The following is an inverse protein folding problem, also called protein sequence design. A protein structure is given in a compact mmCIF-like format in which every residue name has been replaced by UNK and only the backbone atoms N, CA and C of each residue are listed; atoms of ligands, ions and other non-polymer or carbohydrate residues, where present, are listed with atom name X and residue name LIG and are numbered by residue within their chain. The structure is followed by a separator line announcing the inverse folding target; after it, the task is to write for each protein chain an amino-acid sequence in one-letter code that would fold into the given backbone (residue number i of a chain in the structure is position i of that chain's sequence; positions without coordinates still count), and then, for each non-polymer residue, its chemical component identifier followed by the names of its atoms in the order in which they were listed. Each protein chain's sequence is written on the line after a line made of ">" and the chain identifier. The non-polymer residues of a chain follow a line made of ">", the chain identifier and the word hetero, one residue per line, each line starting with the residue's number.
data_IF_430198992354
#
_entry.id   IF_430198992354
#
_cell.length_a   1.000
_cell.length_b   1.000
_cell.length_c   1.000
_cell.angle_alpha   90.00
_cell.angle_beta   90.00
_cell.angle_gamma   90.00
#
_symmetry.space_group_name_H-M   'P 1'
#
loop_
_entity.id
_entity.type
_entity.pdbx_description
1 polymer ?
#
# COMPACT_ATOMS: atom_id res chain seq x y z
N UNK A 1 14.94 18.60 -13.12
CA UNK A 1 13.67 18.93 -12.98
C UNK A 1 12.39 18.86 -12.53
N UNK A 2 12.25 19.18 -11.42
CA UNK A 2 11.01 19.59 -10.77
C UNK A 2 10.22 19.85 -11.06
N UNK A 3 8.91 18.21 -10.80
CA UNK A 3 7.71 18.66 -11.30
C UNK A 3 6.93 18.73 -10.00
N UNK A 4 6.38 19.24 -9.97
CA UNK A 4 5.44 19.47 -8.46
C UNK A 4 6.07 19.81 -7.13
N UNK A 5 7.61 19.97 -7.12
CA UNK A 5 8.35 19.82 -6.13
C UNK A 5 8.92 18.62 -5.95
N UNK A 6 8.97 17.48 -6.60
CA UNK A 6 9.61 16.32 -6.71
C UNK A 6 10.24 16.35 -7.96
N UNK A 7 11.64 15.60 -7.74
CA UNK A 7 12.45 14.89 -8.98
C UNK A 7 11.28 13.39 -9.46
N UNK A 8 10.74 13.64 -10.85
CA UNK A 8 9.93 12.28 -11.49
C UNK A 8 11.39 11.04 -11.72
N UNK A 9 10.75 9.76 -10.52
CA UNK A 9 11.49 8.67 -11.39
C UNK A 9 11.65 7.99 -12.63
N UNK A 10 10.54 8.27 -13.28
CA UNK A 10 10.12 7.89 -14.61
C UNK A 10 10.27 8.93 -15.65
N UNK A 11 9.55 9.27 -17.12
CA UNK A 11 9.07 9.95 -17.68
C UNK A 11 7.22 9.56 -17.20
N UNK A 12 6.90 8.58 -17.03
CA UNK A 12 5.73 8.59 -16.71
C UNK A 12 5.19 9.09 -15.36
N UNK A 13 6.58 9.69 -14.28
CA UNK A 13 6.13 10.40 -13.05
C UNK A 13 5.87 11.67 -13.86
N UNK A 14 5.97 12.01 -15.04
CA UNK A 14 5.72 13.91 -15.15
C UNK A 14 3.58 13.54 -15.18
N UNK A 15 3.32 12.67 -15.07
CA UNK A 15 1.64 13.01 -15.21
C UNK A 15 1.13 12.80 -13.44
N UNK A 16 2.45 12.82 -12.42
CA UNK A 16 1.93 12.36 -10.78
C UNK A 16 2.59 10.67 -10.68
N UNK A 17 1.97 10.50 -9.32
CA UNK A 17 1.95 9.27 -8.65
C UNK A 17 0.79 8.81 -7.88
N UNK A 18 -0.14 9.23 -8.16
CA UNK A 18 -1.42 9.07 -8.07
C UNK A 18 -2.19 7.70 -8.76
N UNK A 19 -3.25 7.05 -8.68
CA UNK A 19 -3.66 5.68 -8.73
C UNK A 19 -3.87 5.97 -10.55
N UNK A 20 -4.29 7.44 -11.01
CA UNK A 20 -4.63 7.50 -12.45
C UNK A 20 -3.21 7.13 -13.13
N UNK A 21 -2.31 7.78 -12.76
CA UNK A 21 -0.81 8.22 -13.41
C UNK A 21 -0.30 6.56 -13.39
N UNK A 22 -0.58 5.73 -12.39
CA UNK A 22 -0.52 4.48 -12.26
C UNK A 22 -0.87 3.71 -13.52
N UNK A 23 -2.24 3.75 -13.97
CA UNK A 23 -2.92 3.38 -14.83
C UNK A 23 -2.83 3.28 -16.10
N UNK A 24 -2.42 5.24 -15.92
CA UNK A 24 -2.42 5.42 -17.63
C UNK A 24 -1.09 4.67 -17.70
N UNK A 25 -0.39 4.75 -17.27
CA UNK A 25 1.40 4.17 -17.87
C UNK A 25 1.14 2.89 -18.00
N UNK A 26 0.68 2.27 -17.23
CA UNK A 26 0.29 0.31 -17.37
C UNK A 26 -0.29 0.48 -18.72
N UNK A 27 -1.62 1.40 -19.04
CA UNK A 27 -2.35 1.27 -20.36
C UNK A 27 -1.45 1.52 -21.13
N UNK A 28 -0.91 2.69 -21.08
CA UNK A 28 0.21 2.95 -22.57
C UNK A 28 1.27 1.95 -22.85
N UNK A 29 1.94 1.21 -21.77
CA UNK A 29 2.26 0.27 -21.68
C UNK A 29 2.31 -1.19 -22.40
N UNK A 30 0.96 -1.78 -21.75
CA UNK A 30 0.19 -2.45 -22.59
C UNK A 30 -0.06 -2.40 -24.09
N UNK A 31 0.01 -1.67 -24.09
CA UNK A 31 -0.41 -0.63 -25.90
C UNK A 31 1.00 -0.89 -26.48
N UNK A 32 2.33 -0.65 -25.82
CA UNK A 32 3.49 -0.65 -26.18
C UNK A 32 4.11 -1.57 -26.56
N UNK A 33 3.63 -2.63 -25.34
CA UNK A 33 4.86 -4.22 -25.28
C UNK A 33 3.56 -5.20 -24.86
N UNK A 34 3.99 -5.95 -26.65
CA UNK A 34 3.15 -7.34 -26.49
C UNK A 34 3.73 -7.90 -25.54
N UNK A 35 4.89 -8.66 -25.17
CA UNK A 35 5.00 -8.75 -24.21
C UNK A 35 4.77 -8.92 -22.83
N UNK A 36 4.53 -7.60 -22.17
CA UNK A 36 4.10 -7.52 -21.23
C UNK A 36 1.97 -7.56 -21.42
N UNK A 37 1.78 -7.27 -22.39
CA UNK A 37 0.21 -7.92 -22.78
C UNK A 37 0.06 -9.68 -22.60
N UNK A 38 0.83 -10.06 -23.01
CA UNK A 38 1.16 -11.58 -23.14
C UNK A 38 1.07 -11.93 -21.15
N UNK A 39 2.13 -11.49 -20.29
CA UNK A 39 2.37 -11.93 -19.42
C UNK A 39 1.19 -11.60 -18.73
N UNK A 40 0.36 -9.78 -19.30
CA UNK A 40 -1.21 -10.23 -17.84
C UNK A 40 -2.21 -10.62 -18.76
N UNK A 41 -1.86 -11.21 -19.80
CA UNK A 41 -3.20 -12.18 -20.26
C UNK A 41 -3.05 -13.82 -19.79
N UNK A 42 -1.60 -14.01 -19.81
CA UNK A 42 -1.67 -15.35 -19.45
C UNK A 42 -1.80 -15.57 -17.66
N UNK A 43 -1.21 -14.59 -16.93
CA UNK A 43 -1.78 -14.62 -15.70
C UNK A 43 -2.92 -15.07 -15.46
N UNK A 44 -4.34 -14.68 -16.36
CA UNK A 44 -5.58 -14.48 -16.15
C UNK A 44 -5.90 -15.79 -16.74
N UNK A 45 -5.11 -16.78 -17.42
CA UNK A 45 -5.38 -17.82 -17.91
C UNK A 45 -5.84 -17.86 -19.64
N UNK A 46 -6.05 -16.07 -20.12
CA UNK A 46 -6.28 -15.91 -21.29
C UNK A 46 -5.58 -16.17 -22.25
N UNK A 47 -5.49 -16.06 -23.65
CA UNK A 47 -4.85 -15.88 -24.70
C UNK A 47 -3.67 -14.82 -25.08
N UNK A 48 -2.76 -15.03 -24.49
CA UNK A 48 -1.45 -14.48 -24.76
C UNK A 48 -1.41 -14.13 -25.62
N UNK A 49 -1.39 -13.43 -27.16
CA UNK A 49 -1.28 -13.36 -28.07
C UNK A 49 -2.90 -12.60 -28.64
N UNK A 50 -3.52 -12.77 -27.88
CA UNK A 50 -5.00 -11.87 -28.12
C UNK A 50 -5.21 -10.38 -28.96
N UNK A 51 -5.55 -10.25 -29.90
CA UNK A 51 -5.57 -8.57 -30.51
C UNK A 51 -6.80 -7.91 -29.57
N UNK A 52 -6.22 -6.85 -28.89
CA UNK A 52 -6.80 -6.32 -27.69
C UNK A 52 -6.96 -4.69 -28.27
N UNK A 53 -7.82 -4.12 -27.54
CA UNK A 53 -8.17 -2.87 -27.43
C UNK A 53 -8.44 -2.68 -26.09
N UNK A 54 -7.32 -1.33 -26.00
CA UNK A 54 -7.28 -0.98 -24.20
C UNK A 54 -8.14 0.50 -24.34
N UNK A 55 -8.60 0.69 -23.55
CA UNK A 55 -9.40 1.94 -23.02
C UNK A 55 -9.44 2.11 -21.64
N UNK A 56 -9.11 3.54 -21.51
CA UNK A 56 -8.79 4.71 -20.11
C UNK A 56 -9.73 6.13 -19.66
N UNK A 57 -10.16 5.67 -18.63
CA UNK A 57 -11.35 7.07 -18.46
C UNK A 57 -12.61 6.37 -19.11
N UNK A 58 -13.07 5.78 -19.85
CA UNK A 58 -14.30 5.88 -20.68
C UNK A 58 -15.55 5.56 -19.68
N UNK A 59 -16.24 6.96 -20.16
CA UNK A 59 -17.29 7.63 -18.90
C UNK A 59 -18.49 6.51 -19.80
N UNK A 60 -19.34 6.02 -18.34
CA UNK A 60 -20.12 4.95 -18.78
C UNK A 60 -21.29 5.84 -18.82
N UNK A 61 -22.04 6.11 -19.75
CA UNK A 61 -23.82 7.28 -19.01
C UNK A 61 -24.59 6.48 -18.36
N UNK A 62 -24.41 4.74 -18.60
CA UNK A 62 -25.52 4.05 -17.17
C UNK A 62 -24.77 4.07 -15.78
N UNK A 63 -23.51 3.87 -15.68
CA UNK A 63 -23.12 3.98 -14.34
C UNK A 63 -22.48 5.61 -13.66
N UNK A 64 -22.54 6.10 -14.73
CA UNK A 64 -21.86 7.79 -14.73
C UNK A 64 -20.34 7.61 -13.46
N UNK A 65 -19.67 6.94 -14.02
CA UNK A 65 -18.08 5.95 -13.45
C UNK A 65 -16.84 6.46 -14.50
N UNK A 66 -15.77 6.48 -13.89
CA UNK A 66 -14.50 6.52 -15.24
C UNK A 66 -13.88 5.39 -14.68
N UNK A 67 -13.78 4.36 -15.40
CA UNK A 67 -12.77 2.98 -15.49
C UNK A 67 -11.61 3.10 -15.55
N UNK A 68 -10.87 2.83 -14.38
CA UNK A 68 -9.55 3.07 -14.92
C UNK A 68 -8.78 2.74 -16.32
N UNK A 69 -8.93 1.49 -16.06
CA UNK A 69 -8.42 0.61 -17.60
C UNK A 69 -9.58 -0.17 -17.94
N UNK A 70 -9.75 -0.55 -18.98
CA UNK A 70 -10.20 -1.56 -19.59
C UNK A 70 -9.42 -2.42 -21.01
N UNK A 71 -9.43 -3.68 -20.89
CA UNK A 71 -8.83 -4.64 -22.00
C UNK A 71 -9.93 -5.30 -22.57
N UNK A 72 -9.90 -5.31 -23.97
CA UNK A 72 -11.36 -6.04 -24.48
C UNK A 72 -10.23 -6.82 -25.76
N UNK A 73 -10.99 -7.74 -26.11
CA UNK A 73 -10.85 -8.84 -27.09
C UNK A 73 -12.05 -8.99 -27.81
N UNK A 74 -12.40 -8.42 -29.02
CA UNK A 74 -13.74 -8.60 -29.41
C UNK A 74 -14.57 -9.15 -28.75
N UNK A 75 -14.97 -10.47 -28.80
CA UNK A 75 -15.98 -11.57 -28.47
C UNK A 75 -15.57 -12.55 -27.28
N UNK A 76 -14.28 -12.35 -27.45
CA UNK A 76 -13.55 -13.52 -26.49
C UNK A 76 -13.51 -13.23 -24.91
N UNK A 77 -13.08 -11.92 -24.73
CA UNK A 77 -12.86 -10.86 -23.47
C UNK A 77 -13.20 -9.69 -23.33
N UNK A 78 -13.65 -8.99 -21.94
CA UNK A 78 -13.92 -8.04 -21.54
C UNK A 78 -13.15 -7.67 -20.03
N UNK A 79 -11.91 -6.96 -19.76
CA UNK A 79 -11.56 -7.12 -18.74
C UNK A 79 -11.63 -5.66 -18.16
N UNK A 80 -11.80 -5.05 -16.84
CA UNK A 80 -12.11 -3.77 -15.94
C UNK A 80 -11.27 -4.10 -14.97
N UNK A 81 -10.27 -2.24 -14.90
CA UNK A 81 -9.72 -3.04 -14.03
C UNK A 81 -9.51 -1.28 -12.72
N UNK A 82 -10.17 -1.64 -11.33
CA UNK A 82 -10.18 -0.36 -10.59
C UNK A 82 -9.05 -0.38 -9.74
N UNK A 83 -8.20 0.46 -9.89
CA UNK A 83 -6.79 0.59 -9.36
C UNK A 83 -7.10 1.04 -7.97
N UNK A 84 -5.92 1.14 -7.03
CA UNK A 84 -5.30 2.21 -5.76
C UNK A 84 -4.36 1.84 -5.50
N UNK A 85 -4.06 3.66 -5.25
CA UNK A 85 -2.19 3.61 -4.77
C UNK A 85 -1.98 2.33 -3.60
N UNK A 86 -2.78 2.36 -2.55
CA UNK A 86 -1.79 1.58 -1.08
C UNK A 86 -2.94 0.70 -0.76
N UNK A 87 -2.61 0.50 0.11
CA UNK A 87 -3.15 -1.37 0.22
C UNK A 87 -4.39 -1.78 0.17
N UNK A 88 -5.25 -0.22 -0.05
CA UNK A 88 -6.96 -0.73 -0.06
C UNK A 88 -7.07 -1.19 -0.77
N UNK A 89 -8.32 -2.05 -1.20
CA UNK A 89 -8.24 -2.68 -2.55
C UNK A 89 -10.07 -1.79 -2.84
N UNK A 90 -10.51 -1.93 -4.06
CA UNK A 90 -11.90 -1.33 -4.09
C UNK A 90 -12.78 -1.84 -3.54
N UNK A 91 -13.69 -0.93 -3.12
CA UNK A 91 -15.14 -1.33 -2.42
C UNK A 91 -15.76 -1.76 -3.41
N UNK A 92 -16.78 -3.13 -2.77
CA UNK A 92 -17.97 -3.24 -3.42
C UNK A 92 -18.23 -2.47 -4.13
N UNK A 93 -18.77 -1.44 -3.86
CA UNK A 93 -19.89 -0.51 -3.97
C UNK A 93 -18.92 0.30 -5.89
N UNK A 94 -17.93 0.38 -5.67
CA UNK A 94 -16.67 0.77 -6.53
C UNK A 94 -16.92 0.03 -7.70
N UNK A 95 -16.57 -1.57 -7.34
CA UNK A 95 -17.31 -2.63 -8.66
C UNK A 95 -17.99 -2.78 -9.35
N UNK A 96 -19.23 -2.60 -8.27
CA UNK A 96 -20.71 -3.18 -8.69
C UNK A 96 -21.13 -1.27 -9.61
N UNK A 97 -20.28 -0.56 -9.90
CA UNK A 97 -20.61 -0.04 -10.81
C UNK A 97 -20.29 -0.22 -12.42
N UNK A 98 -19.94 -0.93 -12.35
CA UNK A 98 -18.87 -1.62 -13.82
C UNK A 98 -19.61 -2.53 -13.94
N UNK A 99 -20.46 -3.49 -12.95
CA UNK A 99 -20.96 -4.79 -13.51
C UNK A 99 -22.06 -4.64 -14.33
N UNK A 100 -22.91 -3.55 -14.86
CA UNK A 100 -23.51 -3.25 -16.00
C UNK A 100 -23.22 -3.42 -17.02
N UNK A 101 -22.10 -3.29 -17.06
CA UNK A 101 -20.98 -2.96 -18.44
C UNK A 101 -20.72 -4.16 -19.16
N UNK A 102 -20.30 -5.11 -18.46
CA UNK A 102 -19.81 -6.26 -18.58
C UNK A 102 -21.14 -7.02 -18.48
N UNK A 103 -22.12 -6.87 -17.97
CA UNK A 103 -23.28 -7.66 -17.94
C UNK A 103 -23.88 -8.06 -19.40
N UNK A 104 -23.73 -6.01 -19.92
CA UNK A 104 -24.34 -6.23 -21.69
C UNK A 104 -23.36 -6.62 -22.36
N UNK A 105 -21.86 -6.86 -22.17
CA UNK A 105 -21.03 -7.33 -23.31
C UNK A 105 -20.92 -8.41 -23.70
N UNK A 106 -21.71 -8.57 -24.96
CA UNK A 106 -21.18 -10.13 -25.32
C UNK A 106 -20.19 -10.88 -25.83
N UNK A 107 -19.43 -11.75 -24.59
CA UNK A 107 -18.01 -11.58 -24.39
C UNK A 107 -18.23 -13.18 -23.44
N UNK A 108 -17.03 -13.97 -23.81
CA UNK A 108 -16.80 -15.44 -23.55
C UNK A 108 -16.51 -15.65 -21.84
N UNK A 109 -16.01 -13.95 -21.89
CA UNK A 109 -14.95 -14.03 -20.46
C UNK A 109 -14.96 -12.84 -19.99
N UNK A 110 -15.52 -12.19 -19.03
CA UNK A 110 -15.91 -11.05 -18.01
C UNK A 110 -14.93 -11.64 -17.08
N UNK A 111 -14.11 -10.00 -16.00
CA UNK A 111 -13.59 -10.12 -15.52
C UNK A 111 -13.88 -8.62 -14.86
N UNK A 112 -13.69 -8.20 -13.37
CA UNK A 112 -13.29 -7.34 -12.47
C UNK A 112 -12.17 -7.69 -11.83
N UNK A 113 -11.05 -6.39 -12.71
CA UNK A 113 -9.78 -6.60 -11.65
C UNK A 113 -9.55 -6.11 -10.96
N UNK A 114 -9.13 -6.09 -9.25
CA UNK A 114 -8.87 -4.82 -8.32
C UNK A 114 -7.10 -4.87 -8.50
N UNK A 115 -6.62 -3.63 -8.80
CA UNK A 115 -4.92 -3.27 -8.56
C UNK A 115 -5.25 -2.61 -7.06
N UNK A 116 -4.29 -3.20 -6.72
CA UNK A 116 -3.67 -1.86 -5.31
C UNK A 116 -2.29 -2.73 -4.47
N UNK A 117 -1.66 -2.52 -3.57
CA UNK A 117 -0.02 -2.49 -3.19
C UNK A 117 -0.96 -3.39 -2.62
N UNK A 118 -1.93 -4.27 -2.40
CA UNK A 118 -2.26 -5.18 -1.13
C UNK A 118 -1.60 -6.38 -1.71
N UNK A 119 -1.74 -7.92 -1.15
CA UNK A 119 -0.94 -8.83 -1.77
C UNK A 119 -1.98 -9.79 -2.08
N UNK A 120 -2.23 -10.37 -2.73
CA UNK A 120 -3.37 -11.39 -3.14
C UNK A 120 -3.87 -11.91 -2.46
N UNK A 121 -3.67 -12.37 -1.16
CA UNK A 121 -3.71 -13.67 -0.14
C UNK A 121 -4.72 -12.45 0.55
N UNK A 122 -4.19 -11.38 0.67
CA UNK A 122 -4.80 -10.32 1.47
C UNK A 122 -6.09 -9.96 1.09
N UNK A 123 -6.11 -9.60 -0.49
CA UNK A 123 -7.31 -8.63 -1.26
C UNK A 123 -8.42 -9.65 -1.62
N UNK A 124 -7.98 -11.12 -1.31
CA UNK A 124 -9.34 -12.06 -1.47
C UNK A 124 -10.36 -12.04 -0.68
N UNK A 125 -9.61 -11.70 0.80
CA UNK A 125 -10.78 -12.20 1.81
C UNK A 125 -11.19 -10.74 2.00
N UNK A 126 -11.42 -9.35 1.01
CA UNK A 126 -11.54 -8.19 1.29
C UNK A 126 -12.71 -7.79 -0.04
N UNK A 127 -12.47 -8.57 -1.00
CA UNK A 127 -12.93 -8.64 -2.04
C UNK A 127 -14.08 -9.84 -2.13
N UNK A 128 -15.42 -9.36 -2.66
CA UNK A 128 -16.01 -10.21 -2.96
C UNK A 128 -15.46 -11.23 -4.10
N UNK A 129 -15.88 -12.84 -3.94
CA UNK A 129 -15.38 -13.64 -5.36
C UNK A 129 -15.94 -13.21 -6.65
N UNK A 130 -17.11 -12.71 -6.31
CA UNK A 130 -17.52 -12.46 -7.58
C UNK A 130 -19.07 -11.35 -7.71
N UNK A 131 -19.27 -10.42 -8.69
CA UNK A 131 -20.27 -9.68 -8.12
C UNK A 131 -21.65 -9.57 -9.34
N UNK A 132 -22.40 -10.74 -9.62
CA UNK A 132 -23.24 -10.64 -10.13
C UNK A 132 -23.28 -11.92 -11.58
N UNK A 133 -22.36 -12.88 -10.68
CA UNK A 133 -21.75 -13.76 -11.43
C UNK A 133 -20.71 -13.32 -12.55
N UNK A 134 -20.32 -12.10 -12.44
CA UNK A 134 -19.16 -11.75 -12.81
C UNK A 134 -17.58 -12.06 -11.62
N UNK A 135 -16.49 -12.85 -11.91
CA UNK A 135 -15.47 -13.51 -11.38
C UNK A 135 -14.82 -11.44 -10.95
N UNK A 136 -14.30 -11.64 -9.31
CA UNK A 136 -13.10 -10.51 -9.24
C UNK A 136 -12.41 -10.92 -9.03
N UNK A 137 -11.22 -10.06 -9.67
CA UNK A 137 -9.77 -10.98 -9.22
C UNK A 137 -8.43 -9.60 -8.78
N UNK A 138 -7.61 -10.04 -8.31
CA UNK A 138 -6.76 -9.01 -7.42
C UNK A 138 -5.13 -9.18 -8.43
N UNK A 139 -4.57 -8.39 -8.50
CA UNK A 139 -2.88 -8.11 -9.08
C UNK A 139 -2.66 -6.77 -8.19
N UNK A 140 -1.38 -7.22 -7.27
CA UNK A 140 -0.62 -6.23 -6.80
C UNK A 140 0.04 -5.14 -7.45
N UNK A 141 0.59 -4.02 -7.46
CA UNK A 141 1.38 -3.38 -7.91
C UNK A 141 3.11 -4.02 -8.19
N UNK A 142 3.08 -4.84 -6.64
CA UNK A 142 4.22 -5.82 -6.98
C UNK A 142 4.33 -6.39 -8.14
N UNK A 143 3.00 -7.65 -8.09
CA UNK A 143 2.49 -8.69 -9.44
C UNK A 143 2.54 -7.62 -10.95
N UNK A 144 2.17 -7.06 -10.97
CA UNK A 144 2.55 -6.26 -12.11
C UNK A 144 3.69 -5.83 -12.65
N UNK A 145 4.49 -5.49 -11.99
CA UNK A 145 5.90 -5.19 -11.71
C UNK A 145 6.78 -6.43 -12.28
N UNK A 146 6.54 -7.68 -11.44
CA UNK A 146 7.01 -9.29 -11.83
C UNK A 146 7.36 -9.16 -13.16
N UNK A 147 5.72 -8.67 -13.75
CA UNK A 147 5.19 -9.43 -14.91
C UNK A 147 6.29 -7.89 -16.14
N UNK A 148 6.09 -6.95 -15.70
CA UNK A 148 6.94 -6.03 -16.60
C UNK A 148 8.84 -6.30 -16.39
N UNK A 149 9.15 -6.62 -15.40
CA UNK A 149 10.48 -7.68 -15.19
C UNK A 149 10.77 -8.95 -16.35
N UNK A 150 9.42 -9.63 -16.45
CA UNK A 150 9.40 -10.67 -17.41
C UNK A 150 9.78 -10.51 -18.88
N UNK A 151 8.84 -10.02 -18.92
CA UNK A 151 8.12 -9.29 -20.17
C UNK A 151 9.30 -8.56 -20.97
N UNK A 152 10.76 -7.55 -19.92
CA UNK A 152 11.44 -6.84 -20.03
C UNK A 152 12.87 -8.00 -20.66
N UNK A 153 12.57 -8.87 -20.24
CA UNK A 153 14.03 -9.86 -20.05
C UNK A 153 13.72 -11.41 -21.34
N UNK A 154 12.03 -11.18 -21.68
CA UNK A 154 12.03 -11.45 -23.41
C UNK A 154 11.79 -10.95 -24.41
N UNK A 155 11.84 -9.62 -24.05
CA UNK A 155 11.39 -8.77 -25.28
C UNK A 155 13.06 -8.50 -25.80
N UNK A 156 13.41 -8.54 -27.19
CA UNK A 156 14.59 -8.07 -27.96
C UNK A 156 14.42 -6.82 -28.62
N UNK A 157 13.28 -5.81 -28.29
CA UNK A 157 13.09 -4.53 -28.92
C UNK A 157 13.51 -3.43 -28.19
N UNK A 158 14.09 -2.60 -28.86
CA UNK A 158 15.05 -1.88 -27.22
C UNK A 158 13.84 -0.81 -26.69
N UNK A 159 12.94 -0.13 -28.07
CA UNK A 159 11.95 0.75 -27.58
C UNK A 159 10.49 0.01 -26.39
N UNK A 160 10.64 -1.09 -26.48
CA UNK A 160 9.74 -1.76 -25.60
C UNK A 160 10.42 -2.27 -24.32
N UNK A 161 11.48 -2.57 -24.43
CA UNK A 161 12.51 -2.64 -23.25
C UNK A 161 12.64 -0.85 -22.62
N UNK A 162 12.78 -0.18 -23.60
CA UNK A 162 12.71 1.38 -22.74
C UNK A 162 11.49 1.12 -21.62
N UNK A 163 10.32 1.48 -22.55
CA UNK A 163 8.88 1.38 -21.76
C UNK A 163 8.96 0.64 -20.34
N UNK A 164 8.94 -0.80 -20.89
CA UNK A 164 8.89 -1.48 -19.59
C UNK A 164 9.96 -1.08 -18.39
N UNK A 165 11.41 -0.44 -18.91
CA UNK A 165 12.06 0.22 -17.70
C UNK A 165 11.72 1.04 -16.82
N UNK A 166 10.83 2.28 -17.95
CA UNK A 166 9.68 3.59 -17.54
C UNK A 166 8.89 3.00 -16.45
N UNK A 167 8.32 1.84 -16.61
CA UNK A 167 7.49 1.45 -16.26
C UNK A 167 7.56 1.25 -14.63
N UNK A 168 8.58 -0.07 -14.95
CA UNK A 168 8.88 -0.97 -13.40
C UNK A 168 9.90 0.48 -12.73
N UNK A 169 10.20 1.49 -12.96
CA UNK A 169 10.64 2.74 -12.50
C UNK A 169 9.46 3.22 -11.59
N UNK A 170 8.60 3.72 -12.03
CA UNK A 170 6.96 4.24 -12.08
C UNK A 170 6.69 3.53 -10.77
N UNK A 171 6.13 2.65 -11.41
CA UNK A 171 5.55 1.07 -10.46
C UNK A 171 6.21 1.42 -9.26
N UNK A 172 7.53 1.13 -8.74
CA UNK A 172 7.99 1.08 -7.62
C UNK A 172 7.54 1.97 -6.82
N UNK A 173 6.91 3.26 -6.68
CA UNK A 173 6.40 4.24 -6.31
C UNK A 173 4.87 3.80 -5.43
N UNK A 174 4.31 2.80 -6.18
CA UNK A 174 3.14 2.22 -6.16
C UNK A 174 2.95 0.88 -4.67
N UNK A 175 4.69 0.64 -4.13
CA UNK A 175 4.79 -0.36 -3.60
C UNK A 175 4.59 0.00 -2.00
N UNK A 176 4.77 -1.09 -0.72
CA UNK A 176 4.24 -1.08 0.29
C UNK A 176 5.50 -0.03 1.49
N UNK A 177 6.05 0.97 0.36
CA UNK A 177 6.79 2.14 1.08
C UNK A 177 6.39 3.13 1.72
N UNK A 178 6.06 3.64 3.02
CA UNK A 178 6.16 4.66 3.53
C UNK A 178 7.21 5.64 2.70
N UNK A 179 7.66 7.03 1.99
CA UNK A 179 8.62 7.25 1.73
C UNK A 179 10.11 7.18 2.65
N UNK A 180 10.67 6.59 2.18
CA UNK A 180 12.24 6.26 3.16
C UNK A 180 12.58 7.68 3.74
N UNK A 181 12.54 8.71 2.77
CA UNK A 181 12.64 10.32 3.25
C UNK A 181 11.48 11.27 4.13
N UNK A 182 10.52 9.80 4.72
CA UNK A 182 9.47 10.74 5.27
C UNK A 182 9.92 10.76 7.05
N UNK A 183 9.98 12.09 7.51
CA UNK A 183 10.42 12.22 8.83
C UNK A 183 9.64 12.11 9.88
N UNK A 184 8.27 11.70 9.53
CA UNK A 184 7.13 11.27 10.39
C UNK A 184 7.72 9.86 11.13
N UNK A 185 7.37 9.92 12.44
CA UNK A 185 7.14 8.75 13.49
C UNK A 185 5.37 8.20 13.26
N UNK A 186 4.91 7.30 13.14
CA UNK A 186 3.53 6.52 13.95
C UNK A 186 3.91 6.38 15.66
N UNK A 187 3.47 6.85 16.33
CA UNK A 187 3.51 6.97 18.15
C UNK A 187 2.91 6.06 18.83
N UNK A 188 2.78 5.13 18.98
CA UNK A 188 1.39 3.99 20.44
C UNK A 188 2.21 3.81 21.24
N UNK A 189 1.00 3.51 22.19
CA UNK A 189 1.49 3.60 23.66
C UNK A 189 1.55 1.71 23.68
N UNK A 190 2.51 1.40 24.58
CA UNK A 190 2.59 0.12 25.35
C UNK A 190 2.30 0.01 26.35
N UNK A 191 1.74 -0.90 26.55
CA UNK A 191 1.63 -1.46 28.16
C UNK A 191 2.03 -2.78 28.77
N UNK A 192 2.41 -2.39 30.46
CA UNK A 192 2.97 -3.12 31.18
C UNK A 192 2.28 -4.32 31.15
N UNK A 193 0.77 -4.98 30.85
CA UNK A 193 0.25 -6.28 31.10
C UNK A 193 1.10 -6.74 30.33
N UNK A 194 0.93 -8.44 30.59
CA UNK A 194 1.29 -9.62 30.17
C UNK A 194 1.06 -9.93 29.05
N UNK A 195 1.59 -10.47 27.78
CA UNK A 195 1.08 -10.46 26.43
C UNK A 195 -0.48 -12.16 27.15
N UNK A 196 -1.25 -12.41 26.60
CA UNK A 196 -2.13 -13.39 26.70
C UNK A 196 -1.67 -14.79 26.78
N UNK A 197 -0.67 -14.77 26.05
CA UNK A 197 -0.18 -16.26 26.27
C UNK A 197 1.05 -16.60 26.67
N UNK A 198 1.51 -15.53 27.61
CA UNK A 198 3.29 -15.62 28.04
C UNK A 198 3.26 -15.39 29.46
N UNK A 199 3.45 -15.85 30.59
CA UNK A 199 4.17 -15.68 31.95
C UNK A 199 5.26 -14.75 32.56
N UNK A 200 5.60 -14.32 31.53
CA UNK A 200 6.93 -13.45 31.72
C UNK A 200 7.03 -12.09 30.80
N UNK A 201 6.54 -12.27 29.28
CA UNK A 201 6.18 -11.39 28.00
C UNK A 201 5.69 -10.44 28.08
N UNK A 202 5.88 -8.84 28.24
CA UNK A 202 5.28 -7.44 28.61
C UNK A 202 4.79 -7.18 26.71
N UNK A 203 3.97 -6.22 26.72
CA UNK A 203 4.14 -5.20 25.27
C UNK A 203 5.25 -4.73 25.07
N UNK A 204 5.83 -4.39 26.55
CA UNK A 204 7.20 -3.43 26.28
C UNK A 204 8.72 -4.34 25.50
N UNK A 205 7.86 -5.95 26.42
CA UNK A 205 9.42 -6.81 26.11
C UNK A 205 9.50 -7.28 24.29
N UNK A 206 8.42 -7.28 23.68
CA UNK A 206 7.81 -7.48 22.30
C UNK A 206 8.57 -6.47 21.58
N UNK A 207 9.15 -5.03 22.33
CA UNK A 207 9.69 -4.17 21.49
C UNK A 207 11.38 -4.30 21.95
N UNK A 208 11.37 -3.92 22.97
CA UNK A 208 12.41 -3.79 23.54
C UNK A 208 13.49 -4.95 24.11
N UNK A 209 13.17 -6.51 24.31
CA UNK A 209 13.78 -7.54 24.02
C UNK A 209 14.10 -8.46 22.36
N UNK A 210 12.80 -8.66 22.20
CA UNK A 210 12.53 -9.16 20.36
C UNK A 210 12.88 -8.15 19.79
N UNK A 211 13.20 -6.75 19.47
CA UNK A 211 12.97 -5.85 18.24
C UNK A 211 11.91 -5.86 17.16
N UNK A 212 10.77 -6.28 17.55
CA UNK A 212 9.69 -6.32 16.87
C UNK A 212 8.43 -5.10 17.63
N UNK A 213 7.06 -5.64 16.65
CA UNK A 213 5.88 -4.95 16.96
C UNK A 213 5.09 -5.58 15.56
N UNK A 214 3.94 -5.48 16.44
CA UNK A 214 2.83 -5.46 15.33
C UNK A 214 1.30 -5.33 15.32
N UNK A 215 0.47 -4.92 14.61
CA UNK A 215 -0.65 -4.18 14.69
C UNK A 215 -1.73 -4.81 13.52
N UNK A 216 -2.88 -4.44 13.79
CA UNK A 216 -3.90 -4.80 12.50
C UNK A 216 -3.84 -3.81 11.42
N UNK A 217 -3.94 -4.03 10.53
CA UNK A 217 -3.83 -4.06 8.87
C UNK A 217 -4.63 -2.98 8.83
N UNK A 218 -4.78 -1.45 9.48
CA UNK A 218 -6.27 -0.42 9.14
C UNK A 218 -6.89 -0.45 10.17
N UNK A 219 -8.08 -0.18 10.10
CA UNK A 219 -9.24 0.17 10.99
C UNK A 219 -8.72 0.91 12.89
N UNK A 220 -9.60 1.65 13.78
CA UNK A 220 -9.64 1.88 14.59
C UNK A 220 -8.08 3.07 14.93
N UNK A 221 -8.26 3.84 13.54
CA UNK A 221 -6.96 4.37 13.29
C UNK A 221 -5.52 3.58 13.30
N UNK A 222 -5.10 2.83 13.23
CA UNK A 222 -4.07 2.27 12.45
C UNK A 222 -3.54 2.43 11.38
N UNK A 223 -2.51 2.37 10.87
CA UNK A 223 -2.16 2.64 9.36
C UNK A 223 -2.28 1.71 8.05
N UNK A 224 -2.58 1.72 7.19
CA UNK A 224 -2.72 0.94 6.25
C UNK A 224 -1.39 0.52 5.56
N UNK A 225 -0.53 1.90 5.41
CA UNK A 225 0.56 1.91 5.22
C UNK A 225 1.88 1.33 5.83
N UNK A 226 2.72 0.78 6.23
CA UNK A 226 3.77 0.64 7.32
C UNK A 226 4.56 2.15 7.30
N UNK A 227 4.49 2.67 8.37
CA UNK A 227 5.22 3.66 8.43
C UNK A 227 6.86 3.51 8.52
N UNK A 228 7.57 4.66 8.22
CA UNK A 228 9.12 4.73 7.88
C UNK A 228 9.72 4.07 9.54
N UNK A 229 9.18 5.26 10.30
CA UNK A 229 9.55 5.09 11.92
C UNK A 229 8.03 5.01 12.27
N UNK A 230 8.29 4.19 13.85
CA UNK A 230 7.34 3.78 14.64
C UNK A 230 7.90 3.98 15.84
N UNK A 231 7.45 4.95 16.77
CA UNK A 231 7.89 5.47 18.21
C UNK A 231 7.16 4.32 19.19
N UNK A 232 7.13 4.61 20.63
CA UNK A 232 6.95 4.04 21.52
C UNK A 232 6.82 4.85 23.13
N UNK A 233 5.85 4.85 23.36
CA UNK A 233 5.46 5.68 24.67
C UNK A 233 5.28 4.71 25.47
N UNK A 234 5.45 4.26 26.85
CA UNK A 234 5.17 3.48 28.27
C UNK A 234 5.64 4.28 29.19
N UNK A 235 5.05 4.06 30.62
CA UNK A 235 5.29 4.84 31.75
C UNK A 235 5.75 5.99 31.77
N UNK A 236 4.45 6.84 30.77
CA UNK A 236 4.55 8.02 31.04
C UNK A 236 5.32 8.94 30.84
N UNK A 237 6.08 8.52 29.44
CA UNK A 237 7.06 8.95 29.17
C UNK A 237 7.75 8.44 27.63
N UNK A 238 7.57 9.19 26.23
CA UNK A 238 8.42 8.67 25.06
C UNK A 238 9.27 8.10 25.52
N UNK A 239 9.61 6.90 25.16
CA UNK A 239 10.52 6.13 24.75
C UNK A 239 11.72 6.09 23.92
N UNK A 240 11.11 5.25 22.76
CA UNK A 240 12.00 5.19 21.45
C UNK A 240 11.98 5.30 20.41
N UNK A 241 12.42 5.77 19.34
CA UNK A 241 11.44 5.02 17.84
C UNK A 241 12.51 4.81 17.36
N UNK A 242 12.02 4.11 16.39
CA UNK A 242 12.96 2.74 15.39
C UNK A 242 12.41 3.05 13.88
N UNK A 243 13.06 3.00 13.08
CA UNK A 243 13.07 2.56 11.71
C UNK A 243 12.78 1.04 11.46
N UNK A 244 11.92 1.23 10.69
CA UNK A 244 10.84 0.14 10.26
C UNK A 244 11.82 -1.11 8.97
N UNK A 245 12.70 -1.56 9.39
CA UNK A 245 13.62 -2.90 8.45
C UNK A 245 12.96 -3.41 7.80
N UNK A 246 11.56 -4.47 8.63
CA UNK A 246 11.55 -5.22 7.74
C UNK A 246 9.88 -5.34 7.89
N UNK A 247 8.90 -5.53 7.07
CA UNK A 247 7.39 -5.52 6.92
C UNK A 247 7.24 -7.20 6.76
N UNK A 248 6.57 -8.11 7.57
CA UNK A 248 5.33 -8.87 7.03
C UNK A 248 4.06 -8.61 6.89
N UNK A 249 3.61 -9.59 6.67
CA UNK A 249 1.98 -9.57 6.99
C UNK A 249 1.43 -11.08 7.37
N UNK A 250 0.90 -11.37 8.43
CA UNK A 250 0.56 -12.36 8.96
C UNK A 250 -0.76 -12.26 9.36
N UNK A 251 -1.90 -13.54 9.30
CA UNK A 251 -3.21 -13.52 10.01
C UNK A 251 -3.33 -13.97 11.30
N UNK A 252 -2.74 -14.64 11.68
CA UNK A 252 -2.13 -15.30 12.96
C UNK A 252 -1.01 -14.67 13.41
N UNK A 253 -0.99 -14.44 14.48
CA UNK A 253 0.34 -13.74 15.22
C UNK A 253 1.10 -15.03 15.37
N UNK A 254 0.66 -16.13 16.15
CA UNK A 254 1.24 -16.89 16.77
C UNK A 254 2.18 -17.89 15.64
N UNK A 255 1.73 -17.87 14.40
CA UNK A 255 2.54 -18.17 13.43
C UNK A 255 3.92 -17.98 13.58
N UNK A 256 4.20 -16.49 14.05
CA UNK A 256 5.45 -15.94 14.11
C UNK A 256 6.13 -16.20 15.50
N UNK A 257 5.04 -15.82 16.62
CA UNK A 257 5.79 -16.27 18.26
C UNK A 257 4.43 -17.16 18.97
N UNK A 258 4.78 -18.08 19.23
CA UNK A 258 3.56 -18.54 19.74
C UNK A 258 3.30 -17.92 21.21
N UNK A 259 3.87 -16.75 21.87
CA UNK A 259 3.52 -16.37 22.99
C UNK A 259 2.98 -14.93 22.44
N UNK A 260 2.58 -14.75 20.75
CA UNK A 260 1.63 -13.83 20.84
C UNK A 260 0.05 -14.03 20.88
N UNK A 261 -0.39 -13.14 20.79
CA UNK A 261 -2.18 -13.38 20.43
C UNK A 261 -2.93 -13.84 19.65
N UNK A 262 -3.64 -14.74 19.51
CA UNK A 262 -3.96 -15.10 18.20
C UNK A 262 -5.04 -13.92 17.55
N UNK A 263 -4.20 -14.44 16.50
CA UNK A 263 -5.56 -13.31 15.64
C UNK A 263 -5.76 -14.01 14.09
N UNK A 264 -7.17 -13.57 14.17
CA UNK A 264 -7.91 -14.22 12.71
C UNK A 264 -7.71 -12.80 11.32
N UNK A 265 -7.39 -11.95 11.76
CA UNK A 265 -7.49 -10.69 10.62
C UNK A 265 -5.62 -10.35 10.51
N UNK A 266 -5.95 -9.80 9.75
CA UNK A 266 -4.55 -9.40 8.80
C UNK A 266 -3.56 -8.58 9.60
N UNK A 267 -2.24 -8.64 10.46
CA UNK A 267 -1.68 -7.97 11.06
C UNK A 267 -0.24 -7.68 10.85
N UNK A 268 0.00 -6.31 10.37
CA UNK A 268 1.81 -6.08 9.93
C UNK A 268 2.45 -6.36 11.34
N UNK A 269 3.48 -7.36 10.76
CA UNK A 269 4.61 -7.27 11.92
C UNK A 269 5.84 -6.96 11.54
N UNK A 270 6.30 -6.27 12.47
CA UNK A 270 7.64 -5.25 11.67
C UNK A 270 9.00 -5.67 12.82
N UNK A 271 10.05 -6.15 12.27
CA UNK A 271 11.28 -6.08 12.39
C UNK A 271 11.60 -4.45 12.41
N UNK A 272 12.01 -4.30 13.84
CA UNK A 272 13.01 -2.94 14.15
C UNK A 272 14.17 -2.31 14.06
N UNK A 273 14.55 -1.65 13.53
CA UNK A 273 16.50 -1.03 13.53
C UNK A 273 16.70 -0.70 15.18
N UNK A 274 17.72 -0.49 15.55
CA UNK A 274 18.37 -0.01 16.51
C UNK A 274 17.24 1.26 17.07
N UNK A 275 17.04 0.84 18.31
CA UNK A 275 16.70 2.40 19.45
C UNK A 275 17.12 3.90 19.11
N UNK A 276 16.60 4.60 18.67
CA UNK A 276 16.59 5.69 18.64
C UNK A 276 16.09 6.72 19.96
N UNK A 277 16.68 7.13 20.79
CA UNK A 277 16.33 7.54 22.13
C UNK A 277 16.41 8.98 22.17
N UNK A 278 15.01 9.91 22.61
CA UNK A 278 15.52 11.49 22.91
C UNK A 278 17.10 11.72 23.49
N UNK A 279 17.36 13.15 23.26
CA UNK A 279 18.32 13.51 23.20
C UNK A 279 18.16 14.09 25.44
N UNK A 280 16.84 14.07 25.54
CA UNK A 280 16.37 14.80 26.72
C UNK A 280 15.27 14.09 27.56
N UNK A 281 15.13 13.60 28.60
CA UNK A 281 14.35 13.08 29.37
C UNK A 281 12.72 13.70 28.20
N UNK A 282 11.63 13.12 28.17
CA UNK A 282 10.81 13.41 26.81
C UNK A 282 9.60 13.00 27.66
N UNK A 283 8.74 13.57 28.70
CA UNK A 283 7.55 14.05 29.84
C UNK A 283 6.11 13.49 28.34
N UNK A 284 5.35 13.16 29.07
CA UNK A 284 4.02 12.64 28.07
C UNK A 284 3.38 14.02 27.60
N UNK A 285 3.28 14.63 29.07
CA UNK A 285 2.23 15.72 29.13
C UNK A 285 0.92 14.85 29.23
N UNK A 286 -0.35 16.01 28.93
CA UNK A 286 -1.45 15.56 28.43
C UNK A 286 -2.26 15.03 27.71
N UNK A 287 -1.75 14.15 27.36
CA UNK A 287 -2.17 13.23 25.86
C UNK A 287 -3.17 12.38 26.71
N UNK A 288 -4.36 11.74 25.67
CA UNK A 288 -4.55 10.91 25.92
C UNK A 288 -4.30 9.79 25.80
N UNK A 289 -4.29 8.01 26.69
CA UNK A 289 -3.32 6.71 27.14
C UNK A 289 -3.86 6.53 25.97
N UNK A 290 -4.81 6.21 24.79
CA UNK A 290 -4.65 5.41 23.72
C UNK A 290 -4.51 6.09 22.60
N UNK A 291 -3.95 7.43 22.95
CA UNK A 291 -4.49 8.13 21.55
C UNK A 291 -2.98 7.89 20.35
N UNK A 292 -3.02 7.56 19.08
CA UNK A 292 -2.08 7.32 18.48
C UNK A 292 -1.57 8.53 17.53
N UNK A 293 -0.25 9.23 17.41
CA UNK A 293 0.12 10.47 16.54
C UNK A 293 0.80 10.17 15.60
N UNK A 294 0.98 10.67 14.62
CA UNK A 294 2.08 10.96 13.80
C UNK A 294 2.77 12.63 14.25
N UNK A 295 4.28 12.04 14.57
CA UNK A 295 4.93 13.27 15.26
C UNK A 295 6.45 13.39 14.31
N UNK A 296 6.95 14.12 14.26
CA UNK A 296 8.25 14.66 13.33
C UNK A 296 9.33 13.91 14.33
N UNK A 297 10.07 13.09 13.89
CA UNK A 297 11.27 12.32 14.12
C UNK A 297 12.24 13.08 14.91
N UNK A 298 12.83 14.79 14.40
CA UNK A 298 13.61 15.43 14.59
C UNK A 298 13.11 16.19 16.48
N UNK A 299 11.39 16.43 16.63
CA UNK A 299 11.01 16.72 17.37
C UNK A 299 11.15 15.78 18.93
N UNK A 300 11.07 14.45 18.43
CA UNK A 300 11.26 13.27 19.36
C UNK A 300 12.97 12.79 19.80
N UNK A 301 13.71 13.40 18.59
CA UNK A 301 15.02 13.06 19.29
C UNK A 301 15.69 14.35 19.72
N UNK A 302 15.58 15.17 18.75
CA UNK A 302 16.49 16.36 19.10
C UNK A 302 16.50 16.65 20.53
N UNK A 303 15.39 16.45 21.40
CA UNK A 303 15.25 17.60 22.89
C UNK A 303 14.80 18.88 22.46
N UNK A 304 14.31 19.72 21.57
CA UNK A 304 13.93 20.76 20.99
C UNK A 304 12.70 20.58 21.98
N UNK A 305 11.72 19.95 21.94
CA UNK A 305 10.44 19.82 22.63
C UNK A 305 10.57 19.39 24.18
N UNK A 306 9.83 20.04 24.82
CA UNK A 306 10.13 19.97 26.29
C UNK A 306 9.02 18.45 27.02
N UNK A 307 8.23 18.33 25.91
CA UNK A 307 7.38 17.36 26.36
C UNK A 307 6.95 16.61 25.08
N UNK A 308 6.04 15.50 25.17
CA UNK A 308 6.03 14.78 23.67
C UNK A 308 4.19 15.67 23.42
N UNK A 309 3.50 16.07 24.33
CA UNK A 309 2.70 16.63 24.45
C UNK A 309 2.59 17.98 23.05
N UNK A 310 3.99 18.88 23.76
CA UNK A 310 4.34 19.73 22.92
C UNK A 310 4.88 19.35 21.48
N UNK A 311 5.64 18.44 21.33
CA UNK A 311 6.14 17.87 19.90
C UNK A 311 5.02 17.40 19.03
N UNK A 312 3.75 16.87 19.47
CA UNK A 312 2.18 16.77 18.58
C UNK A 312 2.17 18.45 18.13
N UNK A 313 2.28 19.13 19.19
CA UNK A 313 1.48 20.71 18.87
C UNK A 313 2.27 20.92 17.58
N UNK A 314 3.73 20.97 17.62
CA UNK A 314 4.81 21.63 16.58
C UNK A 314 4.46 21.13 15.46
N UNK A 315 4.54 19.48 15.43
CA UNK A 315 4.22 18.93 14.27
C UNK A 315 3.21 19.54 13.34
N UNK A 316 1.83 19.64 13.54
CA UNK A 316 0.71 20.28 13.39
C UNK A 316 0.87 21.59 13.27
N UNK A 317 1.74 22.17 13.67
CA UNK A 317 1.80 23.77 13.48
C UNK A 317 2.34 23.71 12.28
N UNK A 318 3.87 22.59 11.88
CA UNK A 318 4.77 22.53 10.60
C UNK A 318 3.95 22.29 9.42
N UNK A 319 2.81 21.41 9.73
CA UNK A 319 1.93 20.99 8.89
C UNK A 319 0.97 21.91 8.18
N UNK A 320 0.67 22.47 9.18
CA UNK A 320 -0.60 23.72 8.78
C UNK A 320 0.20 24.60 7.89
N UNK A 321 1.68 24.99 8.10
CA UNK A 321 2.32 25.83 7.63
C UNK A 321 2.62 25.21 6.05
N UNK A 322 2.56 24.01 5.69
CA UNK A 322 3.02 23.22 4.40
C UNK A 322 2.15 23.07 3.39
N UNK A 323 0.36 23.40 4.51
CA UNK A 323 -0.45 22.79 3.16
C UNK A 323 -1.33 21.71 3.14
N UNK A 324 -0.40 20.89 4.13
CA UNK A 324 -0.85 19.37 4.45
C UNK A 324 -1.99 19.43 5.34
N UNK A 325 -3.07 19.28 4.81
CA UNK A 325 -4.41 18.93 5.88
C UNK A 325 -5.17 17.88 5.37
#
# INVERSE_FOLDING_TARGET
>A
MLIRGTTPASCFGLAGCDENAGTYALGWCLEQSPALRAELLGSMGLDPLANVVLSSQTFGLADRGFTDLEVISGTAFHLIFEAKRDWQVASREQLARYAPRLANANVQHKRLISISAARRDWAIRHLPADLDGIPVDHLSWSDIRAMVKRAHAASRSQTERLWLHQLNLHLAEYGMTSNAFDSLAYVVSLSRDLLPNSSDMTWIDVVAKQGRYFHPIGGNGWPMIPPAYIGFRYLSEFRSVHFIEHVETVDNLQEVDPTWPVTNTPNFVYTLGPAMRPATRLPLGSIYYTARHWVALDLLISGKAASYEEAITLTKARQAQRGDT
#
